data_IF_702528702289
#
_entry.id   IF_702528702289
#
_cell.length_a   1.000
_cell.length_b   1.000
_cell.length_c   1.000
_cell.angle_alpha   90.00
_cell.angle_beta   90.00
_cell.angle_gamma   90.00
#
_symmetry.space_group_name_H-M   'P 1'
#
loop_
_entity.id
_entity.type
_entity.pdbx_description
1 polymer ?
#
# COMPACT_ATOMS: atom_id res chain seq x y z
N UNK A 1 3.38 -5.67 8.73
CA UNK A 1 2.87 -4.37 8.65
C UNK A 1 3.97 -3.15 9.40
N UNK A 2 4.27 -2.15 8.70
CA UNK A 2 5.59 -1.19 9.20
C UNK A 2 5.39 -0.49 10.13
N UNK A 3 6.37 -0.95 10.94
CA UNK A 3 6.36 -0.40 12.50
C UNK A 3 6.06 1.27 12.71
N UNK A 4 6.62 1.50 11.40
CA UNK A 4 6.49 2.83 10.91
C UNK A 4 4.95 3.40 11.19
N UNK A 5 4.33 3.30 10.38
CA UNK A 5 2.70 3.24 9.95
C UNK A 5 2.16 2.90 11.38
N UNK A 6 2.43 2.00 12.18
CA UNK A 6 2.02 1.47 13.44
C UNK A 6 2.06 2.65 14.44
N UNK A 7 3.44 3.32 14.28
CA UNK A 7 3.80 4.50 15.08
C UNK A 7 3.14 5.54 14.94
N UNK A 8 2.84 6.18 13.81
CA UNK A 8 2.29 7.16 12.72
C UNK A 8 0.84 7.10 13.72
N UNK A 9 0.35 6.01 13.36
CA UNK A 9 -1.39 5.80 13.56
C UNK A 9 -1.49 5.54 15.30
N UNK A 10 -0.89 5.12 16.08
CA UNK A 10 -0.72 5.79 17.34
C UNK A 10 -0.32 6.91 17.96
N UNK A 11 0.81 7.47 16.94
CA UNK A 11 1.05 8.71 17.76
C UNK A 11 -0.22 9.74 17.47
N UNK A 12 -0.87 10.05 15.65
CA UNK A 12 -2.04 10.51 15.42
C UNK A 12 -2.87 10.55 16.29
N UNK A 13 -3.52 9.55 17.17
CA UNK A 13 -4.72 8.84 17.67
C UNK A 13 -4.39 9.91 19.14
N UNK A 14 -2.96 9.37 20.09
CA UNK A 14 -2.64 9.77 21.37
C UNK A 14 -2.51 11.53 20.89
N UNK A 15 -2.34 12.19 20.01
CA UNK A 15 -1.83 13.60 19.37
C UNK A 15 -4.23 14.07 19.10
N UNK A 16 -4.77 13.14 19.08
CA UNK A 16 -6.29 13.52 18.66
C UNK A 16 -6.43 13.40 20.27
N UNK A 17 -6.48 12.30 21.37
CA UNK A 17 -6.67 12.40 23.01
C UNK A 17 -6.30 13.42 23.44
N UNK A 18 -4.83 13.64 23.44
CA UNK A 18 -4.53 14.96 23.84
C UNK A 18 -5.52 16.17 23.34
N UNK A 19 -5.63 16.55 22.26
CA UNK A 19 -5.98 17.57 21.78
C UNK A 19 -7.72 17.91 22.50
N UNK A 20 -8.08 16.88 22.26
CA UNK A 20 -9.63 16.19 22.80
C UNK A 20 -8.92 16.52 24.29
N UNK A 21 -8.38 16.29 24.79
CA UNK A 21 -8.82 16.73 26.58
C UNK A 21 -8.14 17.99 26.74
N UNK A 22 -6.97 18.61 26.15
CA UNK A 22 -6.95 20.22 26.46
C UNK A 22 -8.54 20.97 25.86
N UNK A 23 -8.81 20.55 24.92
CA UNK A 23 -9.83 21.72 24.47
C UNK A 23 -11.11 21.82 24.82
N UNK A 24 -11.15 20.47 25.46
CA UNK A 24 -13.03 19.93 25.81
C UNK A 24 -12.77 19.93 27.33
N UNK A 25 -11.68 19.30 27.80
CA UNK A 25 -12.05 19.05 29.30
C UNK A 25 -10.85 19.94 30.28
N UNK A 26 -10.04 20.11 29.84
CA UNK A 26 -9.26 21.10 30.22
C UNK A 26 -9.44 22.36 30.23
N UNK A 27 -9.85 23.02 29.10
CA UNK A 27 -10.36 24.40 28.81
C UNK A 27 -9.71 25.39 29.45
N UNK A 28 -8.42 25.06 29.26
CA UNK A 28 -7.54 26.18 29.71
C UNK A 28 -7.46 27.36 28.99
N UNK A 29 -7.65 27.58 27.61
CA UNK A 29 -7.68 28.78 27.26
C UNK A 29 -9.38 28.81 25.86
N UNK A 30 -9.95 30.05 25.59
CA UNK A 30 -10.92 29.86 25.27
C UNK A 30 -10.69 30.16 23.65
N UNK A 31 -10.88 28.80 23.36
CA UNK A 31 -10.83 28.40 22.13
C UNK A 31 -12.04 28.56 21.19
N UNK A 32 -12.14 29.76 20.14
CA UNK A 32 -13.29 30.40 19.24
C UNK A 32 -14.04 28.54 18.89
N UNK A 33 -15.61 28.84 18.64
CA UNK A 33 -15.87 27.72 18.47
C UNK A 33 -15.79 26.91 16.86
N UNK A 34 -15.10 28.17 16.26
CA UNK A 34 -14.15 27.90 15.04
C UNK A 34 -13.28 26.92 14.33
N UNK A 35 -12.39 27.42 16.23
CA UNK A 35 -11.04 26.47 16.20
C UNK A 35 -11.40 24.56 16.68
N UNK A 36 -12.85 24.57 17.34
CA UNK A 36 -13.35 23.70 17.98
C UNK A 36 -13.54 22.70 16.45
N UNK A 37 -14.60 23.46 15.78
CA UNK A 37 -15.05 22.80 14.71
C UNK A 37 -14.26 21.96 13.84
N UNK A 38 -13.25 22.99 13.31
CA UNK A 38 -11.97 22.95 12.44
C UNK A 38 -11.21 21.47 12.75
N UNK A 39 -10.85 21.41 14.46
CA UNK A 39 -10.53 19.63 14.72
C UNK A 39 -11.27 18.97 14.51
N UNK A 40 -12.23 18.69 14.89
CA UNK A 40 -13.21 17.71 14.60
C UNK A 40 -13.35 17.38 13.64
N UNK A 41 -13.56 18.23 12.11
CA UNK A 41 -13.75 17.95 10.93
C UNK A 41 -12.67 17.47 10.41
N UNK A 42 -11.33 17.87 10.83
CA UNK A 42 -9.93 17.68 10.68
C UNK A 42 -9.78 15.75 10.89
N UNK A 43 -10.09 15.35 11.71
CA UNK A 43 -9.85 14.19 12.31
C UNK A 43 -11.06 13.34 12.15
N UNK A 44 -12.34 13.53 11.56
CA UNK A 44 -13.73 13.10 10.68
C UNK A 44 -12.85 13.10 9.60
N UNK A 45 -11.90 13.75 8.80
CA UNK A 45 -11.71 13.47 7.39
C UNK A 45 -9.87 12.72 7.61
N UNK A 46 -8.85 13.11 8.29
CA UNK A 46 -7.97 12.25 8.36
C UNK A 46 -7.87 10.77 8.51
N UNK A 47 -8.76 10.47 10.15
CA UNK A 47 -8.97 9.37 10.26
C UNK A 47 -9.33 8.24 9.20
N UNK A 48 -10.67 8.21 8.70
CA UNK A 48 -11.08 7.75 7.98
C UNK A 48 -10.02 6.98 6.36
N UNK A 49 -9.26 8.29 5.96
CA UNK A 49 -8.09 8.31 4.76
C UNK A 49 -7.33 7.60 5.43
N UNK A 50 -6.86 7.36 6.80
CA UNK A 50 -5.60 6.40 7.13
C UNK A 50 -6.37 5.17 6.82
N UNK A 51 -7.77 5.08 7.99
CA UNK A 51 -7.85 3.46 7.51
C UNK A 51 -8.16 3.45 6.72
N UNK A 52 -8.80 3.60 5.42
CA UNK A 52 -8.56 3.39 4.22
C UNK A 52 -7.13 2.88 3.62
N UNK A 53 -6.32 3.69 3.30
CA UNK A 53 -4.78 3.79 3.59
C UNK A 53 -4.30 2.01 3.91
N UNK A 54 -4.45 2.09 5.49
CA UNK A 54 -4.08 1.04 5.89
C UNK A 54 -4.90 -0.26 5.58
N UNK A 55 -6.20 -0.44 5.02
CA UNK A 55 -6.43 -1.49 4.63
C UNK A 55 -6.27 -1.80 2.99
N UNK A 56 -5.58 -1.06 2.73
CA UNK A 56 -5.22 -1.42 1.11
C UNK A 56 -4.13 -1.72 1.08
N UNK A 57 -3.00 -1.21 1.90
CA UNK A 57 -1.97 -1.51 2.11
C UNK A 57 -1.80 -2.84 3.04
N UNK A 58 -2.55 -3.50 3.88
CA UNK A 58 -2.99 -4.71 4.65
C UNK A 58 -3.23 -5.67 3.53
N UNK A 59 -3.81 -5.66 2.78
CA UNK A 59 -4.49 -6.52 1.89
C UNK A 59 -3.81 -6.63 0.60
N UNK A 60 -2.77 -6.01 0.15
CA UNK A 60 -2.03 -6.14 -0.88
C UNK A 60 -1.44 -7.49 -1.12
N UNK A 61 -0.75 -8.14 -0.16
CA UNK A 61 0.06 -9.79 -0.67
C UNK A 61 -1.47 -10.66 -0.49
N UNK A 62 -2.41 -10.26 -0.37
CA UNK A 62 -3.24 -11.45 -0.19
C UNK A 62 -4.21 -11.15 -1.51
N UNK A 63 -4.27 -10.16 -1.73
CA UNK A 63 -4.41 -9.80 -3.87
C UNK A 63 -3.68 -10.13 -4.24
N UNK A 64 -2.33 -9.69 -4.54
CA UNK A 64 -1.23 -10.75 -5.28
C UNK A 64 -1.50 -11.91 -5.26
N UNK A 65 -1.61 -12.47 -4.11
CA UNK A 65 -1.75 -14.08 -4.09
C UNK A 65 -3.21 -14.02 -4.93
N UNK A 66 -4.81 -13.67 -4.76
CA UNK A 66 -5.74 -14.27 -5.37
C UNK A 66 -5.39 -13.92 -6.87
N UNK A 67 -4.26 -12.93 -7.36
CA UNK A 67 -4.04 -13.32 -8.98
C UNK A 67 -3.45 -14.35 -9.39
N UNK A 68 -2.63 -14.87 -8.65
CA UNK A 68 -2.09 -15.99 -8.70
C UNK A 68 -0.62 -16.14 -8.85
N UNK A 69 0.01 -14.89 -8.29
CA UNK A 69 1.33 -14.90 -7.56
C UNK A 69 1.83 -14.90 -6.34
N UNK A 70 2.67 -15.82 -6.17
CA UNK A 70 3.36 -16.15 -4.96
C UNK A 70 3.53 -14.91 -4.17
N UNK A 71 3.66 -14.47 -3.28
CA UNK A 71 3.82 -13.32 -2.16
C UNK A 71 5.85 -13.99 -1.94
N UNK A 72 6.22 -12.79 -2.64
CA UNK A 72 7.57 -12.86 -2.55
C UNK A 72 8.12 -12.73 -1.16
N UNK A 73 8.75 -13.70 -0.49
CA UNK A 73 8.91 -13.67 1.33
C UNK A 73 9.84 -12.86 1.78
N UNK A 74 10.58 -12.14 0.92
CA UNK A 74 11.58 -10.89 1.57
C UNK A 74 10.77 -9.72 0.99
N UNK A 75 9.58 -9.24 0.78
CA UNK A 75 8.80 -8.40 1.03
C UNK A 75 8.33 -7.64 2.27
N UNK A 76 9.62 -6.40 2.63
CA UNK A 76 9.47 -5.48 4.05
C UNK A 76 8.69 -4.91 4.33
N UNK A 77 7.56 -3.82 3.41
CA UNK A 77 6.10 -3.56 3.66
C UNK A 77 6.23 -3.18 1.75
N UNK A 78 4.48 -3.41 2.16
CA UNK A 78 3.49 -2.64 0.97
C UNK A 78 3.80 -1.32 1.08
N UNK A 79 4.79 -0.23 0.12
CA UNK A 79 4.94 0.94 0.05
C UNK A 79 4.45 1.07 -0.86
N UNK A 80 3.08 1.67 -1.06
CA UNK A 80 2.15 2.22 -1.69
C UNK A 80 0.98 2.22 -1.53
N UNK A 81 -0.17 3.20 -2.05
CA UNK A 81 -1.77 3.36 -2.26
C UNK A 81 -1.37 2.52 -3.63
N UNK A 82 -2.98 1.59 -3.62
CA UNK A 82 -2.67 0.95 -4.68
C UNK A 82 -3.30 1.64 -5.56
N UNK A 83 -3.05 2.79 -6.17
CA UNK A 83 -3.66 3.66 -6.88
C UNK A 83 -3.75 2.82 -8.24
N UNK A 84 -5.21 3.18 -8.32
CA UNK A 84 -6.27 2.11 -9.41
C UNK A 84 -7.09 1.01 -8.62
N UNK A 85 -8.58 1.67 -7.77
CA UNK A 85 -9.32 1.40 -8.12
C UNK A 85 -10.37 1.05 -9.20
N UNK A 86 -10.72 -0.47 -9.20
CA UNK A 86 -11.29 -1.28 -10.65
C UNK A 86 -10.25 -2.15 -11.07
N UNK A 87 -9.97 -1.69 -12.68
CA UNK A 87 -9.81 -2.56 -13.92
C UNK A 87 -8.26 -2.69 -13.56
N UNK A 88 -7.36 -1.84 -13.36
CA UNK A 88 -5.92 -1.06 -13.53
C UNK A 88 -5.26 -0.65 -11.92
N UNK A 89 -5.23 -1.78 -11.39
CA UNK A 89 -4.48 -1.49 -9.88
C UNK A 89 -2.90 -1.81 -9.82
N UNK A 90 -2.33 -0.68 -9.36
CA UNK A 90 -1.00 -0.80 -9.12
C UNK A 90 -0.58 -1.80 -7.81
N UNK A 91 -0.02 -2.24 -7.33
CA UNK A 91 0.62 -2.60 -5.96
C UNK A 91 2.34 -2.31 -5.57
N UNK A 92 2.62 -1.77 -5.04
CA UNK A 92 4.19 -1.53 -4.82
C UNK A 92 4.32 -1.70 -3.65
N UNK A 93 5.71 -2.63 -3.38
CA UNK A 93 6.14 -3.25 -2.38
C UNK A 93 7.72 -3.13 -2.09
N UNK A 94 8.52 -2.40 -0.96
CA UNK A 94 9.73 -2.09 -0.58
C UNK A 94 9.90 -3.51 -0.29
N UNK A 95 11.61 -3.88 -0.60
CA UNK A 95 11.95 -5.27 -0.50
C UNK A 95 13.88 -4.96 0.04
N UNK A 96 13.84 -6.12 0.83
CA UNK A 96 15.28 -5.68 1.31
C UNK A 96 16.12 -6.17 0.45
N UNK A 97 17.03 -5.97 0.49
CA UNK A 97 18.64 -6.62 -0.02
C UNK A 97 17.59 -5.94 -1.87
N UNK A 98 17.01 -5.17 -2.22
CA UNK A 98 16.68 -4.98 -3.79
C UNK A 98 16.27 -5.62 -4.37
N UNK A 99 15.51 -5.20 -5.46
CA UNK A 99 14.52 -5.67 -6.13
C UNK A 99 14.88 -6.55 -7.67
N UNK A 100 16.14 -6.81 -7.59
CA UNK A 100 16.48 -8.33 -8.56
C UNK A 100 16.03 -9.14 -8.19
N UNK A 101 16.48 -9.95 -6.85
CA UNK A 101 16.21 -11.24 -6.34
C UNK A 101 14.51 -11.57 -6.44
N UNK A 102 13.76 -10.37 -6.72
CA UNK A 102 11.97 -10.48 -6.70
C UNK A 102 12.05 -10.81 -8.48
N UNK A 103 12.73 -10.25 -9.22
CA UNK A 103 12.62 -10.52 -10.38
C UNK A 103 12.96 -11.97 -10.98
N UNK A 104 14.06 -12.53 -10.28
CA UNK A 104 14.45 -14.19 -10.45
C UNK A 104 13.82 -14.60 -9.78
N UNK A 105 12.66 -14.18 -8.84
CA UNK A 105 11.83 -15.31 -7.74
C UNK A 105 10.76 -15.47 -8.97
N UNK A 106 10.05 -14.26 -9.49
CA UNK A 106 9.22 -14.13 -10.44
C UNK A 106 9.08 -14.65 -11.92
N UNK A 107 10.57 -14.90 -12.32
CA UNK A 107 10.92 -15.39 -13.25
C UNK A 107 10.18 -17.24 -13.19
N UNK A 108 10.78 -17.74 -12.02
CA UNK A 108 10.22 -19.23 -12.12
C UNK A 108 8.57 -19.27 -12.31
N UNK A 109 8.30 -20.43 -12.81
CA UNK A 109 6.46 -20.55 -13.39
C UNK A 109 5.99 -20.64 -11.94
N UNK A 110 6.53 -21.62 -10.96
CA UNK A 110 6.33 -22.28 -9.89
C UNK A 110 5.39 -21.14 -8.83
N UNK A 111 6.40 -19.74 -8.88
CA UNK A 111 5.72 -18.66 -8.24
C UNK A 111 4.46 -17.75 -9.10
N UNK A 112 4.08 -18.30 -10.50
CA UNK A 112 3.08 -17.19 -11.13
C UNK A 112 2.25 -18.09 -11.65
N UNK A 113 1.38 -18.87 -10.87
CA UNK A 113 0.43 -20.25 -11.30
C UNK A 113 -0.40 -19.07 -12.62
N UNK A 114 -0.70 -20.20 -13.46
CA UNK A 114 -1.55 -19.17 -15.11
C UNK A 114 -1.35 -17.93 -15.14
N UNK A 115 0.20 -17.33 -15.07
CA UNK A 115 0.53 -15.99 -16.09
C UNK A 115 1.87 -16.89 -16.68
N UNK A 116 1.66 -16.60 -18.17
CA UNK A 116 2.43 -16.73 -19.13
C UNK A 116 3.51 -15.06 -18.92
N UNK A 117 5.02 -15.56 -19.18
CA UNK A 117 5.99 -14.63 -19.01
C UNK A 117 5.98 -13.85 -20.63
N UNK A 118 5.68 -12.83 -21.32
CA UNK A 118 5.76 -12.98 -22.67
C UNK A 118 7.28 -11.99 -23.07
N UNK A 119 7.54 -11.20 -21.71
CA UNK A 119 8.33 -9.94 -21.76
C UNK A 119 9.62 -9.91 -20.61
N UNK A 120 10.98 -10.56 -20.70
CA UNK A 120 11.81 -10.00 -19.68
C UNK A 120 13.02 -9.10 -20.13
N UNK A 121 12.97 -8.51 -19.17
CA UNK A 121 14.48 -7.12 -19.00
C UNK A 121 15.24 -7.04 -17.88
N UNK A 122 15.79 -6.49 -17.69
CA UNK A 122 16.76 -6.47 -16.77
C UNK A 122 15.80 -5.68 -15.32
N UNK A 123 15.07 -4.68 -15.75
CA UNK A 123 14.21 -4.00 -14.63
C UNK A 123 12.71 -4.46 -14.82
N UNK A 124 12.11 -5.32 -15.42
CA UNK A 124 10.65 -5.35 -16.22
C UNK A 124 10.23 -7.29 -16.52
N UNK A 125 9.34 -7.60 -15.72
CA UNK A 125 8.76 -8.57 -16.41
C UNK A 125 7.10 -8.32 -16.31
N UNK A 126 7.32 -8.70 -17.65
CA UNK A 126 5.76 -8.43 -18.54
C UNK A 126 5.10 -10.14 -18.66
N UNK A 127 3.85 -10.08 -17.75
CA UNK A 127 2.91 -11.61 -17.44
C UNK A 127 1.90 -11.34 -18.66
N UNK A 128 1.10 -12.22 -18.59
CA UNK A 128 -0.22 -12.84 -19.78
C UNK A 128 -1.29 -13.71 -18.97
N UNK A 129 -2.26 -13.18 -19.24
CA UNK A 129 -3.59 -14.29 -18.98
C UNK A 129 -4.66 -14.37 -19.39
N UNK A 130 -5.35 -14.92 -19.94
CA UNK A 130 -6.85 -14.46 -20.59
C UNK A 130 -7.01 -12.93 -20.95
N UNK A 131 -6.56 -12.44 -21.60
CA UNK A 131 -6.30 -10.73 -22.06
C UNK A 131 -5.92 -10.10 -20.48
N UNK A 132 -5.30 -10.07 -19.90
CA UNK A 132 -4.48 -9.58 -18.39
C UNK A 132 -3.74 -9.83 -18.81
N UNK A 133 -3.24 -8.37 -18.58
CA UNK A 133 -1.16 -8.58 -18.24
C UNK A 133 -1.16 -7.83 -17.07
N UNK A 134 0.34 -7.85 -16.74
CA UNK A 134 0.72 -7.56 -15.74
C UNK A 134 2.17 -7.14 -15.51
N UNK A 135 2.45 -6.15 -15.36
CA UNK A 135 3.89 -5.52 -15.16
C UNK A 135 4.81 -5.42 -13.91
N UNK A 136 5.86 -6.22 -14.23
CA UNK A 136 6.22 -6.14 -12.49
C UNK A 136 7.58 -5.40 -12.96
N UNK A 137 7.59 -4.28 -12.79
CA UNK A 137 8.84 -3.44 -12.44
C UNK A 137 10.04 -3.38 -11.10
N UNK A 138 10.99 -2.94 -11.61
CA UNK A 138 12.08 -3.24 -10.20
C UNK A 138 12.48 -1.92 -10.30
N UNK A 139 12.43 -1.15 -9.19
CA UNK A 139 13.23 0.22 -8.96
C UNK A 139 13.77 0.02 -8.20
N UNK A 140 15.35 0.16 -7.50
CA UNK A 140 16.10 0.19 -6.82
C UNK A 140 15.56 -1.17 -5.79
N UNK A 141 15.23 -0.52 -4.53
CA UNK A 141 14.64 -1.20 -3.60
C UNK A 141 13.11 -1.32 -3.32
N UNK A 142 12.43 -1.15 -4.33
CA UNK A 142 11.21 -0.92 -4.63
C UNK A 142 10.70 -1.90 -5.98
N UNK A 143 9.36 -2.77 -5.77
CA UNK A 143 8.86 -3.64 -6.77
C UNK A 143 7.34 -2.64 -7.31
N UNK A 144 7.17 -2.44 -8.08
CA UNK A 144 5.61 -2.00 -9.16
C UNK A 144 4.91 -3.46 -9.48
N UNK A 145 4.13 -3.72 -9.24
CA UNK A 145 3.01 -4.39 -10.10
C UNK A 145 1.84 -3.97 -10.67
N UNK A 146 2.19 -3.75 -11.88
CA UNK A 146 0.53 -2.56 -12.89
C UNK A 146 0.11 -3.90 -13.74
N UNK A 147 -1.29 -3.87 -13.05
CA UNK A 147 -2.02 -5.38 -13.89
C UNK A 147 -2.69 -3.69 -14.75
N UNK A 148 -3.25 -4.08 -16.26
CA UNK A 148 -3.97 -3.54 -17.13
C UNK A 148 -4.87 -4.85 -18.00
N UNK A 149 -5.98 -4.48 -17.82
CA UNK A 149 -6.97 -5.39 -18.66
C UNK A 149 -6.53 -4.87 -19.79
N UNK A 150 -6.84 -6.06 -21.13
CA UNK A 150 -6.18 -6.11 -22.64
C UNK A 150 -7.92 -5.61 -23.18
N UNK A 151 -7.71 -4.69 -24.07
CA UNK A 151 -9.30 -3.88 -24.26
C UNK A 151 -10.08 -5.34 -25.40
#
# INVERSE_FOLDING_TARGET
>A
MDLSLIALLGGCLLLAAVLYYVIFVRREHPISPWGKSGLVTLMFVLVPVLVIALWYQAGAESRLAQIGFTPYPGFASSSGVATGLGENPVWVFSVEGGAKPVLEFYGRPENRKGWALVSESESLLLFEREGKSVAVSAVADSVAFTMRQGE
#
